data_IF_983301149207
#
_entry.id   IF_983301149207
#
_cell.length_a   1.000
_cell.length_b   1.000
_cell.length_c   1.000
_cell.angle_alpha   90.00
_cell.angle_beta   90.00
_cell.angle_gamma   90.00
#
_symmetry.space_group_name_H-M   'P 1'
#
loop_
_entity.id
_entity.type
_entity.pdbx_description
1 polymer ?
#
# COMPACT_ATOMS: atom_id res chain seq x y z
N UNK A 1 -18.25 -13.54 41.42
CA UNK A 1 -18.96 -14.36 39.83
C UNK A 1 -18.88 -13.68 39.05
N UNK A 2 -18.14 -14.23 37.79
CA UNK A 2 -17.54 -12.83 36.41
C UNK A 2 -18.64 -13.01 35.46
N UNK A 3 -19.45 -11.93 34.97
CA UNK A 3 -20.56 -11.74 33.67
C UNK A 3 -19.71 -11.11 33.21
N UNK A 4 -19.03 -11.06 32.57
CA UNK A 4 -17.99 -10.13 31.35
C UNK A 4 -18.71 -10.38 30.06
N UNK A 5 -20.08 -10.13 29.40
CA UNK A 5 -20.41 -9.74 28.26
C UNK A 5 -19.79 -9.58 27.46
N UNK A 6 -19.42 -11.15 26.71
CA UNK A 6 -18.26 -10.79 25.37
C UNK A 6 -18.44 -9.68 24.42
N UNK A 7 -18.53 -8.75 24.14
CA UNK A 7 -19.36 -8.12 23.24
C UNK A 7 -18.60 -8.03 22.05
N UNK A 8 -19.58 -9.38 20.95
CA UNK A 8 -18.94 -10.05 19.51
C UNK A 8 -18.83 -9.33 18.23
N UNK A 9 -18.28 -8.68 17.51
CA UNK A 9 -17.80 -7.97 16.78
C UNK A 9 -18.34 -8.30 15.45
N UNK A 10 -18.85 -7.71 14.49
CA UNK A 10 -19.38 -8.31 13.36
C UNK A 10 -19.12 -7.53 11.86
N UNK A 11 -18.74 -8.06 10.98
CA UNK A 11 -18.24 -8.04 9.37
C UNK A 11 -19.70 -7.18 8.80
N UNK A 12 -19.30 -5.97 8.93
CA UNK A 12 -20.32 -4.56 8.54
C UNK A 12 -20.39 -4.92 6.76
N UNK A 13 -19.25 -5.60 6.08
CA UNK A 13 -19.60 -6.05 4.63
C UNK A 13 -20.59 -7.39 4.61
N UNK A 14 -20.31 -8.22 4.90
CA UNK A 14 -21.78 -9.48 5.36
C UNK A 14 -22.63 -8.98 5.34
N UNK A 15 -23.49 -9.72 4.56
CA UNK A 15 -24.94 -9.16 4.31
C UNK A 15 -26.06 -10.27 4.98
N UNK A 16 -24.82 -11.63 5.53
CA UNK A 16 -25.51 -12.62 5.88
C UNK A 16 -25.12 -12.69 7.53
N UNK A 17 -26.17 -13.50 8.04
CA UNK A 17 -25.67 -13.96 9.54
C UNK A 17 -24.05 -13.97 9.93
N UNK A 18 -23.29 -13.59 10.12
CA UNK A 18 -21.66 -13.65 10.55
C UNK A 18 -22.07 -14.50 11.93
N UNK A 19 -21.34 -15.12 12.46
CA UNK A 19 -20.83 -15.55 13.90
C UNK A 19 -19.84 -14.53 13.66
N UNK A 20 -20.12 -13.85 14.90
CA UNK A 20 -19.39 -12.42 15.56
C UNK A 20 -18.27 -13.08 16.12
N UNK A 21 -17.18 -12.36 15.71
CA UNK A 21 -15.94 -12.52 16.33
C UNK A 21 -15.82 -12.17 17.32
N UNK A 22 -14.49 -12.83 18.49
CA UNK A 22 -13.97 -12.75 19.61
C UNK A 22 -13.23 -11.62 20.04
N UNK A 23 -12.69 -11.14 18.97
CA UNK A 23 -12.05 -9.98 18.83
C UNK A 23 -11.32 -9.65 17.67
N UNK A 24 -10.82 -8.15 17.52
CA UNK A 24 -10.56 -7.18 16.47
C UNK A 24 -10.02 -8.03 15.71
N UNK A 25 -9.14 -8.68 15.86
CA UNK A 25 -7.70 -9.74 15.12
C UNK A 25 -8.45 -10.67 14.28
N UNK A 26 -9.66 -10.84 14.51
CA UNK A 26 -10.30 -12.23 13.71
C UNK A 26 -11.22 -11.98 13.05
N UNK A 27 -11.78 -10.32 13.46
CA UNK A 27 -12.92 -9.73 12.64
C UNK A 27 -11.64 -8.92 11.34
N UNK A 28 -10.89 -8.68 11.09
CA UNK A 28 -9.74 -7.99 10.45
C UNK A 28 -9.17 -9.00 9.28
N UNK A 29 -8.99 -9.70 10.00
CA UNK A 29 -8.01 -11.30 9.33
C UNK A 29 -9.45 -11.79 8.17
N UNK A 30 -10.81 -11.57 8.77
CA UNK A 30 -11.97 -12.43 8.19
C UNK A 30 -11.78 -11.51 6.66
N UNK A 31 -11.79 -10.36 7.40
CA UNK A 31 -12.37 -8.85 6.27
C UNK A 31 -11.17 -9.50 5.24
N UNK A 32 -9.92 -9.21 5.49
CA UNK A 32 -8.39 -9.34 4.04
C UNK A 32 -8.57 -10.48 3.72
N UNK A 33 -9.37 -11.60 4.18
CA UNK A 33 -9.42 -13.22 3.93
C UNK A 33 -10.55 -12.96 3.03
N UNK A 34 -11.72 -12.92 3.03
CA UNK A 34 -13.11 -12.85 2.64
C UNK A 34 -13.84 -11.42 1.84
N UNK A 35 -13.29 -10.27 1.85
CA UNK A 35 -13.35 -9.30 1.28
C UNK A 35 -12.07 -8.65 0.94
N UNK A 36 -11.54 -9.60 -0.49
CA UNK A 36 -9.92 -8.67 -0.45
C UNK A 36 -10.19 -7.98 -2.04
N UNK A 37 -11.31 -7.53 -2.70
CA UNK A 37 -11.68 -6.70 -3.58
C UNK A 37 -12.49 -5.75 -3.33
N UNK A 38 -13.40 -5.68 -1.80
CA UNK A 38 -14.02 -4.52 -1.24
C UNK A 38 -13.51 -3.31 -0.95
N UNK A 39 -14.13 -2.54 -1.96
CA UNK A 39 -13.20 -1.19 -2.05
C UNK A 39 -14.22 0.10 -1.35
N UNK A 40 -15.75 -0.06 -1.15
CA UNK A 40 -16.39 0.72 -1.25
C UNK A 40 -16.35 1.65 -0.10
N UNK A 41 -15.83 2.58 -0.30
CA UNK A 41 -15.13 3.85 0.62
C UNK A 41 -16.18 4.24 2.04
N UNK A 42 -16.25 4.63 2.88
CA UNK A 42 -16.64 5.05 4.07
C UNK A 42 -17.29 6.39 3.76
N UNK A 43 -18.75 6.66 3.95
CA UNK A 43 -19.80 8.04 4.02
C UNK A 43 -18.98 9.14 4.91
N UNK A 44 -17.97 9.14 5.58
CA UNK A 44 -17.65 10.04 6.25
C UNK A 44 -16.11 10.79 5.68
N UNK A 45 -15.47 10.11 4.57
CA UNK A 45 -14.61 10.90 4.05
C UNK A 45 -15.04 11.98 3.36
N UNK A 46 -13.81 13.08 4.17
CA UNK A 46 -13.95 14.57 3.61
C UNK A 46 -13.19 15.14 2.16
N UNK A 47 -13.49 16.09 1.48
CA UNK A 47 -12.94 17.06 0.42
C UNK A 47 -11.81 17.34 1.00
N UNK A 48 -10.62 17.11 0.65
CA UNK A 48 -9.33 17.64 1.18
C UNK A 48 -9.23 19.22 -0.24
N UNK A 49 -8.29 20.33 0.35
CA UNK A 49 -8.41 20.93 -1.26
C UNK A 49 -7.14 20.85 -2.11
N UNK A 50 -7.00 20.94 -3.50
CA UNK A 50 -6.13 20.78 -3.89
C UNK A 50 -4.96 20.87 -4.05
N UNK A 51 -4.51 22.26 -3.30
CA UNK A 51 -3.35 22.68 -2.37
C UNK A 51 -2.33 21.55 -1.67
N UNK A 52 -3.38 20.71 -0.79
CA UNK A 52 -2.53 20.01 0.08
C UNK A 52 -2.60 18.22 -0.73
N UNK A 53 -3.30 18.12 -1.33
CA UNK A 53 -3.24 17.06 -2.65
C UNK A 53 -1.80 17.09 -2.98
N UNK A 54 -1.82 18.32 -4.11
CA UNK A 54 -0.49 18.85 -4.94
C UNK A 54 0.89 18.65 -3.75
N UNK A 55 0.60 19.32 -2.77
CA UNK A 55 1.52 19.61 -1.73
C UNK A 55 2.15 17.91 -1.36
N UNK A 56 1.17 17.41 -1.38
CA UNK A 56 1.29 15.28 -0.71
C UNK A 56 1.53 14.96 -1.95
N UNK A 57 1.47 14.89 -3.01
CA UNK A 57 2.04 14.17 -3.98
C UNK A 57 3.29 14.75 -4.62
N UNK A 58 3.28 16.04 -4.15
CA UNK A 58 5.00 16.14 -4.51
C UNK A 58 5.91 15.61 -3.15
N UNK A 59 5.57 15.52 -1.89
CA UNK A 59 6.21 14.83 -0.87
C UNK A 59 6.50 13.87 -1.64
N UNK A 60 4.82 12.75 -1.68
CA UNK A 60 5.43 11.07 -2.20
C UNK A 60 6.46 11.44 -3.15
N UNK A 61 6.42 11.94 -4.52
CA UNK A 61 7.72 12.19 -5.71
C UNK A 61 9.08 12.55 -4.66
N UNK A 62 8.99 13.36 -3.88
CA UNK A 62 10.45 13.60 -2.97
C UNK A 62 11.16 12.28 -2.67
N UNK A 63 10.03 11.34 -1.67
CA UNK A 63 10.25 10.58 -1.09
C UNK A 63 10.84 9.21 -1.88
N UNK A 64 9.99 9.15 -3.07
CA UNK A 64 10.33 7.78 -4.18
C UNK A 64 11.53 8.21 -4.97
N UNK A 65 11.70 9.68 -5.29
CA UNK A 65 13.26 9.84 -5.90
C UNK A 65 14.83 9.83 -4.93
N UNK A 66 14.35 9.87 -3.45
CA UNK A 66 15.22 9.81 -2.75
C UNK A 66 15.96 8.27 -2.96
N UNK A 67 15.09 7.33 -3.08
CA UNK A 67 15.18 5.84 -3.20
C UNK A 67 15.57 5.62 -4.50
N UNK A 68 15.62 6.04 -5.97
CA UNK A 68 15.52 6.03 -6.86
C UNK A 68 17.48 5.92 -7.04
N UNK A 69 18.36 5.66 -6.20
CA UNK A 69 20.09 5.72 -6.06
C UNK A 69 20.81 4.98 -7.21
N UNK A 70 21.59 5.50 -7.61
CA UNK A 70 22.19 4.57 -8.71
C UNK A 70 23.66 4.27 -7.72
N UNK A 71 23.04 3.05 -7.09
CA UNK A 71 24.01 1.72 -6.47
C UNK A 71 23.54 0.61 -6.70
N UNK A 72 24.54 -0.60 -7.05
CA UNK A 72 24.09 -2.07 -7.43
C UNK A 72 23.41 -2.53 -5.96
N UNK A 73 23.53 -1.95 -4.97
CA UNK A 73 22.28 -2.43 -3.63
C UNK A 73 21.01 -1.55 -3.74
N UNK A 74 21.15 -1.15 -4.55
CA UNK A 74 19.56 -0.18 -4.11
C UNK A 74 18.87 -0.80 -5.20
N UNK A 75 19.49 -2.20 -6.27
CA UNK A 75 18.64 -2.61 -6.84
C UNK A 75 17.87 -4.06 -6.01
N UNK A 76 16.44 -3.98 -6.41
CA UNK A 76 15.14 -4.44 -5.78
C UNK A 76 14.33 -3.92 -4.92
N UNK A 77 13.63 -4.24 -3.91
CA UNK A 77 12.41 -4.17 -2.95
C UNK A 77 12.71 -2.93 -1.84
N UNK A 78 11.84 -1.63 -2.16
CA UNK A 78 11.90 -0.49 -1.55
C UNK A 78 11.17 -0.50 -0.45
N UNK A 79 10.98 0.40 0.35
CA UNK A 79 9.67 0.51 1.23
C UNK A 79 9.86 2.16 2.04
N UNK A 80 9.20 3.19 1.72
CA UNK A 80 9.07 4.30 2.46
C UNK A 80 7.60 4.54 3.43
N UNK A 81 7.59 5.35 4.04
CA UNK A 81 6.34 5.82 4.44
C UNK A 81 6.39 7.33 4.70
N UNK A 82 4.96 7.74 4.45
CA UNK A 82 4.32 9.53 4.89
C UNK A 82 3.60 9.67 5.53
N UNK A 83 3.46 10.37 6.15
CA UNK A 83 2.42 10.86 7.54
C UNK A 83 1.29 11.26 6.26
N UNK A 84 -0.16 11.42 6.80
CA UNK A 84 -1.29 11.66 5.66
C UNK A 84 -2.61 11.44 6.32
N UNK A 85 -3.40 12.42 6.59
CA UNK A 85 -4.64 11.70 6.98
C UNK A 85 -5.54 10.68 5.98
N UNK A 86 -6.43 9.99 6.17
CA UNK A 86 -7.30 9.24 5.77
C UNK A 86 -8.19 10.10 4.30
N UNK A 87 -8.37 11.38 4.69
CA UNK A 87 -9.06 12.11 3.58
C UNK A 87 -7.78 12.47 2.47
N UNK A 88 -6.88 12.74 3.02
CA UNK A 88 -5.85 13.26 1.87
C UNK A 88 -5.47 11.70 0.52
N UNK A 89 -5.24 10.57 1.50
CA UNK A 89 -4.72 9.31 1.09
C UNK A 89 -6.14 9.37 0.03
N UNK A 90 -7.16 8.75 0.11
CA UNK A 90 -8.66 8.63 -0.35
C UNK A 90 -8.63 10.02 -1.35
N UNK A 91 -8.57 11.23 -1.01
CA UNK A 91 -8.27 12.11 -2.34
C UNK A 91 -7.19 11.71 -3.26
N UNK A 92 -6.45 11.41 -3.14
CA UNK A 92 -5.26 10.96 -4.21
C UNK A 92 -5.79 9.77 -4.73
N UNK A 93 -6.07 8.76 -3.87
CA UNK A 93 -6.07 7.59 -4.72
C UNK A 93 -7.52 6.83 -4.91
N UNK A 94 -8.85 7.62 -4.54
CA UNK A 94 -9.75 6.76 -4.73
C UNK A 94 -10.13 6.01 -5.85
N UNK A 95 -9.98 6.47 -6.83
CA UNK A 95 -10.05 5.96 -7.74
C UNK A 95 -9.22 4.31 -8.17
N UNK A 96 -8.46 4.06 -7.24
CA UNK A 96 -7.21 3.23 -7.36
C UNK A 96 -7.45 2.53 -6.33
N UNK A 97 -8.07 2.61 -5.12
CA UNK A 97 -8.42 1.68 -4.01
C UNK A 97 -8.74 0.01 -4.50
N UNK A 98 -7.91 -0.86 -4.69
CA UNK A 98 -7.87 -2.60 -4.56
C UNK A 98 -9.04 -2.62 -3.76
N UNK A 99 -8.53 -2.86 -1.88
CA UNK A 99 -9.50 -3.09 -0.97
C UNK A 99 -9.05 -1.89 0.31
N UNK A 100 -10.61 -2.19 0.94
CA UNK A 100 -10.65 -1.28 2.66
C UNK A 100 -10.94 -2.40 3.20
N UNK A 101 -10.45 -1.95 4.40
CA UNK A 101 -10.75 -2.67 5.29
C UNK A 101 -11.27 -2.35 6.68
N UNK A 102 -12.74 -2.58 6.95
CA UNK A 102 -13.75 -1.13 7.86
C UNK A 102 -12.88 -1.31 9.07
N UNK A 103 -12.77 -2.59 9.36
CA UNK A 103 -12.38 -2.98 10.93
C UNK A 103 -11.12 -2.58 11.08
N UNK A 104 -10.20 -2.86 9.84
CA UNK A 104 -8.76 -2.64 10.06
C UNK A 104 -8.59 -0.88 9.97
N UNK A 105 -9.30 -0.22 9.39
CA UNK A 105 -9.10 1.18 8.91
C UNK A 105 -7.91 1.24 7.92
N UNK A 106 -8.08 0.33 6.74
CA UNK A 106 -6.82 0.31 6.23
C UNK A 106 -7.22 0.21 4.80
N UNK A 107 -6.85 0.91 3.86
CA UNK A 107 -6.79 1.05 2.36
C UNK A 107 -5.33 0.18 1.81
N UNK A 108 -5.60 -0.40 0.71
CA UNK A 108 -4.68 -1.18 -0.11
C UNK A 108 -5.08 -0.46 -1.94
N UNK A 109 -4.52 0.18 -2.28
CA UNK A 109 -3.53 0.05 -4.08
C UNK A 109 -2.71 -0.91 -4.58
N UNK A 110 -2.84 -1.04 -5.46
CA UNK A 110 -2.14 -2.05 -6.14
C UNK A 110 -1.60 -1.92 -7.37
N UNK A 111 -0.76 -1.51 -8.31
CA UNK A 111 -0.21 -0.56 -9.64
C UNK A 111 0.86 -2.12 -10.26
N UNK A 112 0.22 -2.95 -11.17
CA UNK A 112 1.62 -3.75 -12.03
C UNK A 112 0.28 -3.78 -13.20
N UNK A 113 1.68 -4.50 -14.47
CA UNK A 113 1.40 -4.34 -16.01
C UNK A 113 1.84 -2.81 -16.37
N UNK A 114 1.69 -3.17 -18.03
CA UNK A 114 2.58 -2.35 -18.87
C UNK A 114 1.81 -1.01 -18.27
N UNK A 115 0.76 -0.78 -18.37
CA UNK A 115 0.06 0.55 -17.81
C UNK A 115 0.09 1.30 -16.54
N UNK A 116 1.16 0.33 -15.51
CA UNK A 116 0.98 1.06 -14.13
C UNK A 116 1.92 2.17 -14.04
N UNK A 117 2.80 2.42 -15.00
CA UNK A 117 3.77 3.51 -14.74
C UNK A 117 3.06 4.72 -14.73
N UNK A 118 2.90 4.68 -15.98
CA UNK A 118 1.43 5.69 -16.71
C UNK A 118 0.10 6.32 -15.59
N UNK A 119 -0.05 5.28 -15.26
CA UNK A 119 -1.07 5.40 -14.15
C UNK A 119 -0.64 6.43 -12.74
N UNK A 120 0.57 5.62 -12.32
CA UNK A 120 0.91 6.29 -10.92
C UNK A 120 1.25 7.81 -11.55
N UNK A 121 1.77 8.04 -12.91
CA UNK A 121 2.21 9.38 -13.65
C UNK A 121 1.21 10.04 -13.08
N UNK A 122 0.11 9.81 -13.54
CA UNK A 122 -1.07 10.78 -13.19
C UNK A 122 -1.70 10.78 -12.25
N UNK A 123 -1.46 9.91 -11.48
CA UNK A 123 -2.18 10.04 -10.52
C UNK A 123 -0.98 10.85 -9.26
N UNK A 124 0.07 10.97 -9.57
CA UNK A 124 1.10 12.12 -9.17
C UNK A 124 1.12 13.14 -9.95
N UNK A 125 0.79 13.45 -10.60
CA UNK A 125 1.12 14.32 -11.77
C UNK A 125 2.21 14.91 -12.15
N UNK A 126 2.97 13.75 -12.75
CA UNK A 126 4.63 13.82 -12.81
C UNK A 126 4.65 12.83 -13.87
N UNK A 127 5.10 12.64 -14.97
CA UNK A 127 5.50 11.82 -15.78
C UNK A 127 6.92 10.81 -15.65
N UNK A 128 7.74 11.49 -14.37
CA UNK A 128 9.04 10.97 -14.47
C UNK A 128 9.08 10.55 -12.75
N UNK A 129 8.11 10.63 -12.36
CA UNK A 129 8.30 10.08 -11.01
C UNK A 129 8.86 8.93 -10.13
N UNK A 130 9.02 7.75 -11.50
CA UNK A 130 9.46 6.34 -11.11
C UNK A 130 11.10 6.85 -11.83
N UNK A 131 11.74 7.57 -12.29
CA UNK A 131 12.64 7.79 -13.39
C UNK A 131 13.66 8.77 -12.21
N UNK A 132 15.13 8.02 -12.50
CA UNK A 132 16.47 9.36 -12.38
C UNK A 132 17.30 8.80 -13.17
N UNK A 133 17.86 9.81 -14.19
CA UNK A 133 18.70 9.88 -15.03
C UNK A 133 20.58 10.00 -14.30
N UNK A 134 21.20 9.79 -14.47
CA UNK A 134 22.63 9.84 -13.41
C UNK A 134 23.43 11.09 -15.02
N UNK A 135 23.59 10.56 -16.09
CA UNK A 135 24.19 10.57 -16.68
C UNK A 135 24.98 9.62 -17.57
N UNK A 136 25.33 9.55 -18.46
CA UNK A 136 26.58 8.41 -18.91
C UNK A 136 25.76 6.86 -19.37
N UNK A 137 24.82 7.16 -19.63
CA UNK A 137 23.79 6.28 -19.78
C UNK A 137 22.88 4.89 -18.53
N UNK A 138 23.68 5.98 -17.54
CA UNK A 138 22.56 5.24 -16.20
C UNK A 138 21.85 5.97 -15.57
N UNK A 139 20.45 4.75 -15.64
CA UNK A 139 19.21 4.83 -15.22
C UNK A 139 18.71 3.84 -14.61
N UNK A 140 18.32 4.55 -13.61
CA UNK A 140 17.50 3.68 -12.22
C UNK A 140 16.08 4.27 -12.20
N UNK A 141 14.95 3.32 -12.16
CA UNK A 141 14.07 3.32 -12.66
C UNK A 141 12.59 2.22 -11.79
N UNK A 142 11.42 2.60 -11.68
CA UNK A 142 10.37 1.80 -10.27
C UNK A 142 10.19 0.65 -11.58
N UNK A 143 10.01 -0.67 -10.90
CA UNK A 143 9.64 -1.55 -11.89
C UNK A 143 8.32 -1.94 -11.46
N UNK A 144 7.15 -2.13 -12.67
CA UNK A 144 5.98 -2.06 -12.52
C UNK A 144 5.56 -2.79 -12.93
N UNK A 145 6.56 -3.87 -14.10
CA UNK A 145 5.72 -5.29 -15.18
C UNK A 145 6.66 -6.01 -15.24
N UNK A 146 6.68 -7.27 -15.33
CA UNK A 146 7.71 -8.33 -15.73
C UNK A 146 6.57 -9.11 -16.57
N UNK A 147 7.81 -9.04 -17.46
CA UNK A 147 6.97 -10.24 -19.12
C UNK A 147 7.00 -11.19 -18.17
N UNK A 148 5.69 -11.84 -19.22
CA UNK A 148 5.57 -13.65 -18.20
C UNK A 148 6.35 -14.92 -18.46
N UNK A 149 7.63 -14.38 -19.51
CA UNK A 149 8.66 -15.76 -19.53
C UNK A 149 9.57 -15.60 -18.00
N UNK A 150 9.81 -14.70 -17.52
CA UNK A 150 10.40 -14.63 -15.99
C UNK A 150 9.37 -15.01 -14.90
N UNK A 151 8.04 -14.29 -15.13
CA UNK A 151 7.31 -15.31 -13.99
C UNK A 151 6.92 -16.27 -13.85
N UNK A 152 7.47 -17.32 -14.48
CA UNK A 152 7.11 -18.72 -14.17
C UNK A 152 8.68 -19.47 -13.37
N UNK A 153 9.43 -18.61 -12.83
CA UNK A 153 10.76 -19.33 -11.86
C UNK A 153 10.10 -18.48 -10.68
N UNK A 154 9.46 -17.25 -10.57
CA UNK A 154 8.83 -16.35 -9.55
C UNK A 154 7.95 -17.09 -9.32
N UNK A 155 7.05 -17.51 -9.73
CA UNK A 155 5.40 -17.79 -9.16
C UNK A 155 5.85 -19.41 -8.26
N UNK A 156 6.88 -20.25 -8.93
CA UNK A 156 7.31 -21.42 -8.15
C UNK A 156 7.60 -21.35 -6.74
N UNK A 157 8.84 -19.87 -6.52
CA UNK A 157 8.94 -19.70 -5.20
C UNK A 157 8.27 -19.20 -4.32
N UNK A 158 7.25 -18.05 -4.78
CA UNK A 158 6.41 -17.52 -4.26
C UNK A 158 5.13 -18.88 -3.59
N UNK A 159 5.00 -19.64 -4.47
CA UNK A 159 4.25 -21.33 -3.79
C UNK A 159 4.88 -21.18 -2.67
N UNK A 160 6.00 -21.65 -3.01
CA UNK A 160 6.65 -22.13 -1.74
C UNK A 160 6.93 -20.69 -0.21
N UNK A 161 6.88 -19.71 -0.66
CA UNK A 161 6.68 -18.66 0.75
C UNK A 161 4.99 -18.54 1.14
N UNK A 162 4.11 -18.91 -0.15
CA UNK A 162 2.88 -18.84 0.75
C UNK A 162 2.41 -19.92 1.46
N UNK A 163 3.02 -21.05 1.95
CA UNK A 163 3.36 -21.69 2.58
C UNK A 163 3.80 -20.87 4.38
N UNK A 164 4.27 -19.91 3.87
CA UNK A 164 5.06 -19.11 5.34
C UNK A 164 4.69 -17.92 5.38
N UNK A 165 3.58 -17.75 5.44
CA UNK A 165 2.32 -16.70 6.01
C UNK A 165 2.96 -14.73 5.96
N UNK A 166 3.53 -14.79 4.48
CA UNK A 166 4.33 -13.31 4.13
C UNK A 166 3.73 -13.46 2.93
N UNK A 167 2.72 -12.61 2.46
CA UNK A 167 2.54 -12.36 0.76
C UNK A 167 3.79 -11.34 -0.20
N UNK A 168 4.34 -12.30 -0.49
CA UNK A 168 5.64 -11.17 -1.04
C UNK A 168 4.76 -10.66 -2.03
N UNK A 169 5.58 -9.32 -2.15
CA UNK A 169 5.38 -8.79 -3.45
C UNK A 169 5.83 -9.18 -4.31
N UNK A 170 4.93 -9.19 -5.29
CA UNK A 170 5.45 -9.80 -6.27
C UNK A 170 6.59 -8.45 -7.17
N UNK A 171 7.50 -9.21 -8.00
CA UNK A 171 8.50 -8.64 -8.50
C UNK A 171 7.89 -7.65 -9.99
N UNK A 172 7.46 -6.39 -10.34
CA UNK A 172 6.84 -5.88 -11.13
C UNK A 172 5.53 -5.27 -10.16
N UNK A 173 5.31 -5.34 -9.14
CA UNK A 173 4.14 -4.63 -8.22
C UNK A 173 4.33 -3.36 -7.42
N UNK A 174 3.99 -2.64 -7.58
CA UNK A 174 3.65 -1.45 -6.71
C UNK A 174 2.43 -1.22 -5.53
N UNK A 175 2.87 -1.37 -4.26
CA UNK A 175 1.68 -1.32 -3.55
C UNK A 175 1.58 -0.27 -2.64
N UNK A 176 0.45 0.31 -2.58
CA UNK A 176 0.56 1.45 -1.48
C UNK A 176 -0.61 1.47 -0.21
N UNK A 177 -0.22 1.18 0.58
CA UNK A 177 -1.07 1.16 2.23
C UNK A 177 -1.50 1.86 2.64
N UNK A 178 -2.37 2.56 3.10
CA UNK A 178 -2.76 3.54 4.17
C UNK A 178 -3.13 2.73 5.24
N UNK A 179 -3.25 2.57 6.66
CA UNK A 179 -3.46 2.76 7.77
C UNK A 179 -3.18 3.35 9.17
N UNK A 180 -4.10 3.65 10.03
CA UNK A 180 -3.54 3.99 11.25
C UNK A 180 -2.58 3.49 11.77
N UNK A 181 -1.68 3.83 12.25
CA UNK A 181 -0.09 3.42 12.76
C UNK A 181 0.20 3.94 14.00
N UNK A 182 0.16 3.13 15.54
CA UNK A 182 0.46 3.72 16.72
C UNK A 182 1.35 3.01 17.34
N UNK A 183 1.47 3.51 18.72
CA UNK A 183 3.01 3.14 19.46
C UNK A 183 2.28 3.47 20.85
N UNK A 184 3.49 3.55 21.57
CA UNK A 184 3.45 3.85 22.87
C UNK A 184 4.68 4.21 23.16
N UNK A 185 5.12 5.66 23.58
CA UNK A 185 6.71 5.72 24.14
C UNK A 185 6.99 5.08 25.25
N UNK A 186 8.50 5.36 25.50
CA UNK A 186 8.89 4.94 27.11
C UNK A 186 8.22 4.89 28.17
N UNK A 187 7.29 6.25 28.44
CA UNK A 187 6.47 6.81 29.65
C UNK A 187 5.42 6.31 29.34
N UNK A 188 4.91 5.24 28.11
CA UNK A 188 3.42 4.71 28.14
C UNK A 188 2.60 6.24 27.28
N UNK A 189 2.91 6.98 27.08
CA UNK A 189 2.25 7.81 26.21
C UNK A 189 1.83 6.89 24.70
N UNK A 190 0.18 6.99 24.74
CA UNK A 190 -0.22 6.65 23.57
C UNK A 190 -0.05 7.51 22.32
N UNK A 191 0.43 7.11 21.02
CA UNK A 191 0.44 8.24 20.00
C UNK A 191 -0.11 7.42 18.21
N UNK A 192 -0.98 7.71 18.05
CA UNK A 192 -1.70 7.52 16.37
C UNK A 192 -1.86 8.45 15.75
N UNK A 193 -1.43 7.94 14.30
CA UNK A 193 -1.67 8.80 13.09
C UNK A 193 -1.55 7.96 11.90
N UNK A 194 -2.35 8.34 10.58
CA UNK A 194 -2.46 7.99 9.37
C UNK A 194 -1.07 7.65 9.03
N UNK A 195 -0.09 6.81 8.17
CA UNK A 195 0.35 6.82 7.59
C UNK A 195 0.48 5.99 5.62
N UNK A 196 0.86 6.57 5.04
CA UNK A 196 0.85 5.45 3.51
C UNK A 196 2.38 4.90 3.29
N UNK A 197 2.19 3.61 3.85
CA UNK A 197 3.14 3.37 3.20
C UNK A 197 3.33 2.50 1.70
N UNK A 198 4.56 2.82 1.24
CA UNK A 198 5.11 2.27 -0.52
C UNK A 198 6.15 1.24 -0.49
N UNK A 199 5.60 0.44 -1.38
CA UNK A 199 6.38 -0.91 -1.65
C UNK A 199 6.54 -0.94 -3.22
N UNK A 200 7.49 -1.05 -2.95
CA UNK A 200 7.98 -1.04 -4.86
C UNK A 200 9.65 -1.62 -5.23
N UNK A 201 9.50 -2.48 -6.41
CA UNK A 201 11.10 -2.36 -7.03
C UNK A 201 11.66 -1.27 -7.79
N UNK A 202 12.95 -1.51 -7.98
CA UNK A 202 13.26 -0.61 -8.43
C UNK A 202 14.86 -1.77 -9.59
N UNK A 203 14.83 -1.28 -10.88
CA UNK A 203 15.90 -1.76 -11.76
C UNK A 203 16.46 -0.61 -12.18
N UNK A 204 17.90 -1.21 -12.61
CA UNK A 204 19.06 0.26 -13.41
C UNK A 204 19.36 -0.65 -14.64
N UNK A 205 19.59 0.15 -15.15
CA UNK A 205 20.14 -0.33 -16.84
C UNK A 205 21.38 0.53 -16.88
N UNK A 206 22.42 0.59 -18.04
CA UNK A 206 23.48 1.17 -18.97
C UNK A 206 22.73 1.37 -20.27
N UNK A 207 22.63 2.57 -20.76
CA UNK A 207 21.84 2.78 -22.28
C UNK A 207 22.82 3.08 -23.56
#
# INVERSE_FOLDING_TARGET
MSMQDSTKLYCSICKRYVKGFKNRSGLQRHETLKHTSYNTLPSHIQPVPDSELSHLKKTIIKELQKRLKNHYTAVGKQVFSIHCSEDAFVGIFKNHITCYSPCGSSYLCSFKGKKAFEKVGKILDDENWGERNYGEGQLSFVHLYMPESENGNYEQNAQNAIKSKKKLLVNGEMTVQWKVTGGKDKENHKFEAGSAQFHFFLNQCQI
#
